data_IF_578783654949
#
_entry.id   IF_578783654949
#
_cell.length_a   1.000
_cell.length_b   1.000
_cell.length_c   1.000
_cell.angle_alpha   90.00
_cell.angle_beta   90.00
_cell.angle_gamma   90.00
#
_symmetry.space_group_name_H-M   'P 1'
#
loop_
_entity.id
_entity.type
_entity.pdbx_description
1 polymer ?
#
# COMPACT_ATOMS: atom_id res chain seq x y z
N UNK A 1 -4.62 15.05 -2.45
CA UNK A 1 -4.39 13.92 -1.52
C UNK A 1 -5.12 12.49 -2.78
N UNK A 2 -5.32 12.09 -3.79
CA UNK A 2 -6.56 11.66 -4.60
C UNK A 2 -6.00 10.09 -3.82
N UNK A 3 -6.50 9.87 -3.02
CA UNK A 3 -6.46 8.37 -2.59
C UNK A 3 -8.02 8.12 -3.38
N UNK A 4 -7.43 7.38 -5.21
CA UNK A 4 -8.48 6.79 -5.39
C UNK A 4 -8.75 5.12 -5.22
N UNK A 5 -9.91 4.85 -4.83
CA UNK A 5 -10.93 3.64 -4.42
C UNK A 5 -9.70 2.72 -4.63
N UNK A 6 -9.91 1.50 -3.35
CA UNK A 6 -9.43 0.02 -3.31
C UNK A 6 -9.88 -0.45 -4.52
N UNK A 7 -8.77 -0.50 -5.72
CA UNK A 7 -8.75 -1.47 -7.30
C UNK A 7 -8.60 -2.89 -6.39
N UNK A 8 -9.83 -3.29 -6.63
CA UNK A 8 -9.74 -4.72 -6.70
C UNK A 8 -8.77 -6.02 -7.22
N UNK A 9 -8.39 -6.90 -6.85
CA UNK A 9 -7.33 -7.52 -7.43
C UNK A 9 -7.53 -8.07 -8.65
N UNK A 10 -8.56 -8.68 -9.02
CA UNK A 10 -8.73 -9.04 -10.20
C UNK A 10 -8.97 -7.77 -11.04
N UNK A 11 -9.34 -6.36 -10.77
CA UNK A 11 -8.98 -5.25 -11.55
C UNK A 11 -7.43 -4.69 -11.46
N UNK A 12 -6.91 -5.04 -11.02
CA UNK A 12 -5.51 -5.33 -11.18
C UNK A 12 -4.83 -6.08 -11.92
N UNK A 13 -5.19 -7.28 -11.99
CA UNK A 13 -5.00 -8.11 -12.71
C UNK A 13 -5.66 -7.94 -13.99
N UNK A 14 -6.97 -7.11 -14.40
CA UNK A 14 -7.41 -7.01 -16.00
C UNK A 14 -6.52 -5.99 -16.28
N UNK A 15 -6.29 -4.75 -15.52
CA UNK A 15 -5.07 -3.52 -16.18
C UNK A 15 -4.19 -4.43 -16.60
N UNK A 16 -3.35 -5.08 -16.01
CA UNK A 16 -2.07 -5.89 -16.41
C UNK A 16 -2.29 -6.76 -17.47
N UNK A 17 -3.23 -7.37 -17.59
CA UNK A 17 -3.91 -8.28 -19.17
C UNK A 17 -4.05 -7.52 -20.14
N UNK A 18 -4.94 -6.50 -20.06
CA UNK A 18 -4.81 -5.09 -21.36
C UNK A 18 -3.69 -4.31 -21.30
N UNK A 19 -2.45 -3.88 -21.07
CA UNK A 19 -1.56 -3.75 -21.88
C UNK A 19 -0.24 -3.83 -22.39
N UNK A 20 -0.77 -5.12 -23.19
CA UNK A 20 0.60 -6.06 -23.83
C UNK A 20 1.80 -4.52 -24.38
N UNK A 21 2.52 -3.39 -23.70
CA UNK A 21 3.32 -2.85 -24.09
C UNK A 21 4.11 -1.97 -22.23
N UNK A 22 5.42 -3.11 -22.38
CA UNK A 22 5.88 -3.10 -21.46
C UNK A 22 5.66 -2.93 -19.55
N UNK A 23 6.49 -3.47 -19.24
CA UNK A 23 6.42 -3.69 -17.93
C UNK A 23 6.97 -2.33 -16.84
N UNK A 24 7.68 -1.19 -17.63
CA UNK A 24 8.06 -0.27 -17.64
C UNK A 24 6.85 0.70 -16.78
N UNK A 25 5.62 0.66 -17.29
CA UNK A 25 4.63 2.09 -16.77
C UNK A 25 3.88 1.89 -15.57
N UNK A 26 4.05 0.69 -15.04
CA UNK A 26 2.96 0.37 -13.58
C UNK A 26 4.60 0.06 -12.21
N UNK A 27 3.91 0.67 -11.28
CA UNK A 27 4.54 0.17 -9.80
C UNK A 27 3.70 0.26 -9.07
N UNK A 28 3.44 -1.30 -8.74
CA UNK A 28 2.83 -1.70 -7.77
C UNK A 28 3.33 -1.69 -6.14
N UNK A 29 3.13 -1.22 -4.96
CA UNK A 29 3.63 -1.12 -4.10
C UNK A 29 2.64 -1.96 -3.06
N UNK A 30 3.39 -2.95 -2.52
CA UNK A 30 2.48 -3.80 -0.95
C UNK A 30 2.49 -3.04 0.14
N UNK A 31 1.48 -4.07 0.75
CA UNK A 31 1.55 -3.68 2.26
C UNK A 31 3.21 -3.37 3.21
N UNK A 32 3.98 -4.34 3.06
CA UNK A 32 5.29 -5.03 3.47
C UNK A 32 6.05 -3.86 2.79
N UNK A 33 5.90 -2.79 2.01
CA UNK A 33 6.66 -2.29 0.84
C UNK A 33 6.13 -0.47 1.37
N UNK A 34 5.42 -0.03 1.49
CA UNK A 34 4.61 0.93 1.89
C UNK A 34 4.62 1.83 2.78
N UNK A 35 5.94 2.28 3.15
CA UNK A 35 5.90 3.08 3.99
C UNK A 35 6.33 2.14 5.57
N UNK A 36 5.41 2.57 6.91
CA UNK A 36 5.53 1.29 7.86
C UNK A 36 3.81 1.60 8.27
N UNK A 37 3.53 0.61 6.80
CA UNK A 37 1.91 0.44 7.36
C UNK A 37 1.34 -0.45 8.13
N UNK A 38 0.95 0.54 8.87
CA UNK A 38 0.01 -0.68 10.43
C UNK A 38 -1.10 -2.07 10.10
N UNK A 39 -0.60 -2.94 10.63
CA UNK A 39 -1.52 -3.87 10.65
C UNK A 39 -1.36 -5.14 11.86
N UNK A 40 -2.89 -5.78 11.98
CA UNK A 40 -2.62 -6.63 13.28
C UNK A 40 -1.89 -8.21 12.39
N UNK A 41 -1.69 -8.93 13.14
CA UNK A 41 -1.57 -10.07 12.71
C UNK A 41 -2.10 -10.91 13.46
N UNK A 42 -3.05 -11.71 13.54
CA UNK A 42 -3.63 -12.65 14.25
C UNK A 42 -2.41 -13.36 14.77
N UNK A 43 -2.88 -14.25 15.59
CA UNK A 43 -1.61 -15.42 16.34
C UNK A 43 -2.83 -16.53 16.78
N UNK A 44 -3.93 -16.33 17.51
CA UNK A 44 -5.08 -17.13 18.16
C UNK A 44 -6.23 -15.91 18.71
N UNK A 45 -7.21 -17.15 19.24
CA UNK A 45 -8.04 -16.35 19.69
C UNK A 45 -7.99 -15.10 20.78
N UNK A 46 -6.98 -15.29 21.60
CA UNK A 46 -6.70 -14.41 22.44
C UNK A 46 -5.33 -13.57 22.34
N UNK A 47 -4.86 -13.42 21.19
CA UNK A 47 -3.55 -12.27 20.80
C UNK A 47 -3.83 -12.42 19.47
N UNK A 48 -3.52 -11.16 19.04
CA UNK A 48 -2.85 -10.49 18.26
C UNK A 48 -1.06 -9.64 18.55
N UNK A 49 -0.68 -9.65 17.04
CA UNK A 49 0.86 -9.16 16.92
C UNK A 49 0.13 -7.79 16.33
N UNK A 50 0.73 -6.34 16.92
CA UNK A 50 0.81 -5.18 16.47
C UNK A 50 1.71 -4.77 15.56
N UNK A 51 2.17 -4.68 14.41
CA UNK A 51 2.61 -4.23 13.53
C UNK A 51 2.54 -2.35 13.29
N UNK A 52 3.82 -1.52 13.64
CA UNK A 52 3.40 -0.34 13.16
C UNK A 52 2.46 0.41 13.98
N UNK A 53 2.16 -0.27 15.09
CA UNK A 53 1.25 0.48 16.15
C UNK A 53 -0.36 -0.55 16.17
N UNK A 54 -0.09 -1.19 14.67
CA UNK A 54 -1.52 -2.25 14.50
C UNK A 54 -2.66 -1.47 13.60
N UNK A 55 -3.10 -0.45 13.73
CA UNK A 55 -4.21 0.59 13.53
C UNK A 55 -3.89 1.63 13.26
N UNK A 56 -4.43 2.63 11.86
CA UNK A 56 -3.76 4.20 11.68
C UNK A 56 -3.41 4.52 12.77
N UNK A 57 -4.64 4.83 13.62
CA UNK A 57 -4.62 5.67 14.55
C UNK A 57 -3.73 5.91 15.70
N UNK A 58 -3.01 4.96 15.90
CA UNK A 58 -1.76 4.91 16.96
C UNK A 58 -0.38 4.74 15.82
N UNK A 59 -0.04 5.24 14.74
CA UNK A 59 1.20 5.18 13.74
C UNK A 59 1.59 7.04 13.86
N UNK A 60 2.73 6.24 14.12
CA UNK A 60 3.52 8.29 13.87
C UNK A 60 3.62 8.34 12.17
N UNK A 61 2.60 9.16 12.52
CA UNK A 61 2.54 9.94 10.64
C UNK A 61 4.01 10.39 10.47
N UNK A 62 4.72 10.87 11.11
CA UNK A 62 6.32 11.35 10.45
C UNK A 62 6.78 10.62 9.96
N UNK A 63 7.15 9.28 10.62
CA UNK A 63 8.12 8.25 10.64
C UNK A 63 7.59 7.63 9.20
N UNK A 64 6.17 7.46 9.06
CA UNK A 64 5.37 6.66 8.25
C UNK A 64 5.84 7.20 6.82
N UNK A 65 5.58 8.47 7.08
CA UNK A 65 5.96 9.24 5.52
C UNK A 65 7.25 9.46 5.51
N UNK A 66 7.93 9.41 6.12
CA UNK A 66 9.75 9.28 5.77
C UNK A 66 10.19 8.07 5.37
N UNK A 67 9.47 7.01 5.77
CA UNK A 67 9.88 5.60 5.59
C UNK A 67 9.27 5.23 3.92
N UNK A 68 7.68 6.13 3.92
CA UNK A 68 7.09 5.73 2.27
C UNK A 68 8.03 6.59 1.25
N UNK A 69 8.24 7.57 1.58
CA UNK A 69 8.97 8.60 0.66
C UNK A 69 10.35 7.77 0.16
N UNK A 70 11.08 7.06 1.29
CA UNK A 70 12.22 5.98 0.98
C UNK A 70 12.00 4.97 -0.23
N UNK A 71 10.87 4.41 0.22
CA UNK A 71 10.32 3.60 -0.38
C UNK A 71 9.86 3.60 -1.47
N UNK A 72 9.20 4.99 -2.08
CA UNK A 72 9.11 5.26 -3.79
C UNK A 72 10.20 5.78 -4.12
N UNK A 73 11.61 6.47 -3.37
CA UNK A 73 12.35 6.59 -4.03
C UNK A 73 13.25 5.79 -4.80
N UNK A 74 13.18 4.37 -3.73
CA UNK A 74 13.97 3.40 -4.42
C UNK A 74 13.29 2.35 -5.25
N UNK A 75 12.09 2.02 -5.40
CA UNK A 75 11.64 1.57 -5.97
C UNK A 75 10.89 2.47 -7.36
N UNK A 76 11.10 3.89 -7.30
CA UNK A 76 10.63 4.02 -8.76
C UNK A 76 11.87 5.80 -8.17
N UNK A 77 12.86 5.27 -8.78
CA UNK A 77 14.35 5.73 -9.14
C UNK A 77 14.40 7.15 -10.23
N UNK A 78 13.09 6.99 -11.11
CA UNK A 78 13.38 7.82 -11.94
C UNK A 78 12.32 9.41 -11.77
N UNK A 79 13.29 10.30 -11.27
CA UNK A 79 12.25 11.49 -10.86
C UNK A 79 11.42 12.10 -12.49
N UNK A 80 11.66 11.73 -13.33
CA UNK A 80 10.47 11.99 -14.18
C UNK A 80 9.72 10.53 -14.48
N UNK A 81 8.94 9.24 -13.94
CA UNK A 81 8.14 8.86 -14.01
C UNK A 81 6.74 8.88 -13.91
N UNK A 82 6.79 8.82 -14.98
CA UNK A 82 4.83 8.94 -15.77
C UNK A 82 3.92 8.08 -15.76
N UNK A 83 4.38 6.98 -15.42
CA UNK A 83 3.52 5.93 -15.53
C UNK A 83 2.40 5.99 -14.34
N UNK A 84 2.05 4.72 -13.90
CA UNK A 84 0.87 4.47 -12.82
C UNK A 84 1.54 4.20 -11.78
N UNK A 85 1.81 4.87 -10.99
CA UNK A 85 1.88 3.87 -9.11
C UNK A 85 0.74 3.81 -8.50
N UNK A 86 0.78 2.45 -7.52
CA UNK A 86 -0.81 1.88 -7.43
C UNK A 86 -0.41 1.44 -5.81
N UNK A 87 -1.06 1.42 -4.99
CA UNK A 87 -0.69 1.20 -3.15
C UNK A 87 -1.85 0.52 -3.32
N UNK A 88 -1.17 -1.08 -3.21
CA UNK A 88 -2.15 -2.11 -2.43
C UNK A 88 -2.47 -2.56 -0.94
N UNK A 89 -2.94 -2.21 -0.05
CA UNK A 89 -3.16 -2.52 1.09
C UNK A 89 -4.43 -2.94 1.60
N UNK A 90 -4.45 -4.07 1.94
CA UNK A 90 -6.22 -4.62 2.18
C UNK A 90 -6.42 -5.05 4.12
N UNK A 91 -5.54 -4.73 4.85
CA UNK A 91 -5.44 -5.38 6.15
C UNK A 91 -6.31 -4.56 6.88
N UNK A 92 -7.00 -3.13 6.90
CA UNK A 92 -8.25 -2.25 7.36
C UNK A 92 -8.50 -0.93 6.21
N UNK A 93 -9.68 -1.10 6.50
CA UNK A 93 -10.36 -0.23 5.28
C UNK A 93 -10.64 1.60 6.39
N UNK A 94 -10.67 2.48 5.37
CA UNK A 94 -10.57 3.74 6.32
C UNK A 94 -11.54 3.95 6.99
N UNK A 95 -12.86 3.43 6.57
CA UNK A 95 -14.61 3.59 7.14
C UNK A 95 -14.52 2.16 8.06
N UNK A 96 -15.39 2.40 9.18
CA UNK A 96 -15.28 1.28 10.53
C UNK A 96 -16.27 0.29 10.26
N UNK A 97 -17.19 1.23 9.38
CA UNK A 97 -18.41 -0.08 8.74
C UNK A 97 -18.20 -0.86 7.59
N UNK A 98 -16.97 -1.17 6.90
CA UNK A 98 -16.28 -1.82 6.13
C UNK A 98 -15.07 -2.61 6.60
N UNK A 99 -14.58 -2.72 7.63
CA UNK A 99 -13.74 -3.65 8.65
C UNK A 99 -14.60 -5.07 9.52
#
# INVERSE_FOLDING_TARGET
MIIKKCVDSQILKNIIYYEGSSRENIVIFYEKNVGLYPYLKYINSIHNEYFNGGIPQNTNISVYIFKLRQDISKKIPNPDFDGIAVINVEEWRPTHDSN
#
